data_IF_305698474386
#
_entry.id   IF_305698474386
#
_cell.length_a   1.000
_cell.length_b   1.000
_cell.length_c   1.000
_cell.angle_alpha   90.00
_cell.angle_beta   90.00
_cell.angle_gamma   90.00
#
_symmetry.space_group_name_H-M   'P 1'
#
loop_
_entity.id
_entity.type
_entity.pdbx_description
1 polymer ?
#
# COMPACT_ATOMS: atom_id res chain seq x y z
N UNK A 1 -16.44 -3.26 36.06
CA UNK A 1 -16.07 -4.51 37.30
C UNK A 1 -16.80 -5.46 37.46
N UNK A 2 -16.66 -7.21 37.54
CA UNK A 2 -17.35 -8.40 38.14
C UNK A 2 -17.91 -8.29 39.31
N UNK A 3 -18.82 -8.25 39.96
CA UNK A 3 -19.58 -8.61 41.15
C UNK A 3 -17.88 -9.25 41.62
N UNK A 4 -17.75 -10.36 41.56
CA UNK A 4 -16.25 -11.24 42.04
C UNK A 4 -15.64 -9.85 42.17
N UNK A 5 -14.93 -9.37 41.15
CA UNK A 5 -13.86 -8.36 41.76
C UNK A 5 -13.99 -7.36 43.05
N UNK A 6 -15.31 -7.04 43.00
CA UNK A 6 -15.84 -6.33 44.21
C UNK A 6 -15.80 -7.11 46.27
N UNK A 7 -16.35 -8.69 45.74
CA UNK A 7 -16.02 -9.23 46.84
C UNK A 7 -14.59 -9.57 47.10
N UNK A 8 -13.22 -9.95 46.11
CA UNK A 8 -11.71 -9.99 46.28
C UNK A 8 -11.48 -8.72 46.82
N UNK A 9 -11.77 -7.38 46.54
CA UNK A 9 -11.57 -6.34 46.94
C UNK A 9 -11.88 -5.74 48.45
N UNK A 10 -13.24 -6.24 49.10
CA UNK A 10 -13.46 -6.44 50.12
C UNK A 10 -12.85 -7.05 51.24
N UNK A 11 -12.87 -8.47 50.46
CA UNK A 11 -11.83 -9.54 51.42
C UNK A 11 -10.47 -9.17 52.01
N UNK A 12 -9.67 -8.54 50.82
CA UNK A 12 -8.38 -7.82 50.87
C UNK A 12 -8.57 -6.69 51.58
N UNK A 13 -9.54 -5.73 52.12
CA UNK A 13 -9.47 -4.81 52.88
C UNK A 13 -9.75 -5.24 53.76
N UNK A 14 -10.72 -5.93 54.79
CA UNK A 14 -10.76 -6.11 55.52
C UNK A 14 -9.44 -6.97 56.11
N UNK A 15 -8.85 -7.95 55.29
CA UNK A 15 -7.38 -8.43 55.88
C UNK A 15 -6.53 -7.13 55.82
N UNK A 16 -6.34 -6.35 55.25
CA UNK A 16 -5.45 -5.06 55.45
C UNK A 16 -5.81 -4.35 56.61
N UNK A 17 -6.82 -4.31 56.84
CA UNK A 17 -7.13 -3.74 58.13
C UNK A 17 -6.66 -4.08 59.25
N UNK A 18 -7.16 -5.76 59.52
CA UNK A 18 -7.03 -6.62 60.74
C UNK A 18 -5.59 -6.34 60.97
N UNK A 19 -5.15 -6.60 59.67
CA UNK A 19 -3.15 -6.72 60.11
C UNK A 19 -2.69 -5.36 60.14
N UNK A 20 -3.39 -4.17 60.10
CA UNK A 20 -3.07 -2.87 60.66
C UNK A 20 -3.28 -3.20 62.17
N UNK A 21 -4.54 -3.31 62.52
CA UNK A 21 -5.05 -3.20 64.09
C UNK A 21 -3.70 -4.38 64.73
N UNK A 22 -3.46 -5.24 64.01
CA UNK A 22 -2.75 -5.89 64.60
C UNK A 22 -1.40 -5.20 65.18
N UNK A 23 -0.88 -4.26 64.25
CA UNK A 23 0.56 -3.82 64.66
C UNK A 23 0.36 -2.79 64.98
N UNK A 24 -1.03 -1.96 65.57
CA UNK A 24 -1.33 -0.56 65.95
C UNK A 24 -1.58 -0.67 67.08
N UNK A 25 -1.69 -0.29 68.25
CA UNK A 25 -2.59 -0.13 69.56
C UNK A 25 -3.43 1.11 69.07
N UNK A 26 -4.85 0.91 69.31
CA UNK A 26 -5.60 2.19 69.51
C UNK A 26 -5.48 2.92 70.74
N UNK A 27 -4.73 4.21 70.05
CA UNK A 27 -4.48 5.25 71.10
C UNK A 27 -6.61 5.80 71.77
N UNK A 28 -6.63 5.15 73.50
CA UNK A 28 -7.49 5.51 73.82
C UNK A 28 -7.37 6.53 73.83
N UNK A 29 -8.23 7.61 73.67
CA UNK A 29 -8.15 8.81 74.00
C UNK A 29 -8.95 8.97 75.31
N UNK A 30 -8.12 10.20 76.32
CA UNK A 30 -9.21 10.43 77.64
C UNK A 30 -11.08 10.81 77.42
N UNK A 31 -11.37 10.27 78.19
CA UNK A 31 -12.94 10.81 78.19
C UNK A 31 -12.81 12.53 77.88
N UNK A 32 -13.43 13.21 76.52
CA UNK A 32 -13.43 14.88 76.94
C UNK A 32 -12.41 15.01 75.37
N UNK A 33 -11.53 14.15 75.02
CA UNK A 33 -10.90 14.57 74.03
C UNK A 33 -11.58 14.89 72.76
N UNK A 34 -11.33 16.47 72.42
CA UNK A 34 -11.77 16.89 70.88
C UNK A 34 -10.73 17.44 70.44
N UNK A 35 -10.87 17.03 69.10
CA UNK A 35 -9.61 17.75 68.16
C UNK A 35 -10.40 19.38 67.64
N UNK A 36 -11.51 19.65 68.25
CA UNK A 36 -12.13 20.72 67.89
C UNK A 36 -11.40 21.62 68.39
N UNK A 37 -10.71 22.86 68.19
CA UNK A 37 -10.30 24.21 68.98
C UNK A 37 -11.23 24.64 70.00
N UNK A 38 -12.80 24.61 69.57
CA UNK A 38 -13.96 25.55 70.65
C UNK A 38 -14.46 24.74 71.13
N UNK A 39 -13.95 23.47 71.58
CA UNK A 39 -14.51 22.23 71.97
C UNK A 39 -16.43 22.08 71.90
N UNK A 40 -16.65 22.43 70.56
CA UNK A 40 -18.32 22.33 69.74
C UNK A 40 -18.03 21.47 69.57
N UNK A 41 -18.54 20.07 69.46
CA UNK A 41 -18.62 18.43 69.00
C UNK A 41 -19.64 19.16 67.71
N UNK A 42 -19.68 18.46 66.31
CA UNK A 42 -20.94 18.90 65.39
C UNK A 42 -22.31 18.26 65.81
N UNK A 43 -23.03 19.16 66.37
CA UNK A 43 -24.52 18.53 66.49
C UNK A 43 -25.05 17.57 65.94
N UNK A 44 -24.76 16.16 66.52
CA UNK A 44 -25.17 15.47 65.32
C UNK A 44 -26.53 15.56 64.78
N UNK A 45 -26.55 15.76 63.74
CA UNK A 45 -27.89 16.38 62.79
C UNK A 45 -28.49 15.58 63.31
N UNK A 46 -29.89 16.19 64.00
CA UNK A 46 -30.95 15.15 64.83
C UNK A 46 -31.83 14.52 63.41
N UNK A 47 -31.60 12.80 63.42
CA UNK A 47 -32.05 12.16 62.92
C UNK A 47 -33.38 13.06 61.77
N UNK A 48 -33.06 13.37 60.92
CA UNK A 48 -34.21 13.74 60.00
C UNK A 48 -35.11 12.60 59.78
N UNK A 49 -36.16 12.91 60.68
CA UNK A 49 -37.76 11.83 60.53
C UNK A 49 -37.51 11.46 59.02
N UNK A 50 -36.75 10.40 59.10
CA UNK A 50 -37.12 9.22 57.62
C UNK A 50 -38.21 9.28 57.71
N UNK A 51 -39.02 9.74 57.22
CA UNK A 51 -40.41 8.85 56.67
C UNK A 51 -39.93 7.59 55.67
N UNK A 52 -40.33 6.67 56.35
CA UNK A 52 -40.66 5.45 56.05
C UNK A 52 -41.02 4.93 55.11
N UNK A 53 -40.68 5.68 54.19
CA UNK A 53 -41.08 5.61 52.77
C UNK A 53 -41.29 4.31 52.54
N UNK A 54 -43.00 4.08 52.17
CA UNK A 54 -43.42 2.63 51.94
C UNK A 54 -42.89 2.30 51.01
N UNK A 55 -42.69 0.50 51.14
CA UNK A 55 -42.19 -0.43 50.00
C UNK A 55 -42.24 -0.16 48.33
N UNK A 56 -43.43 0.82 48.03
CA UNK A 56 -44.07 0.68 46.70
C UNK A 56 -43.46 2.24 46.80
N UNK A 57 -43.31 2.97 47.67
CA UNK A 57 -42.90 4.23 47.33
C UNK A 57 -41.20 4.33 47.11
N UNK A 58 -40.47 3.62 47.72
CA UNK A 58 -38.82 3.53 47.50
C UNK A 58 -39.17 2.51 46.09
N UNK A 59 -39.34 1.62 45.80
CA UNK A 59 -39.54 0.90 44.67
C UNK A 59 -39.65 1.82 42.95
N UNK A 60 -40.59 2.71 43.58
CA UNK A 60 -40.92 3.87 42.56
C UNK A 60 -40.29 4.80 42.00
N UNK A 61 -39.18 5.38 43.30
CA UNK A 61 -38.51 6.33 43.24
C UNK A 61 -36.32 5.53 42.40
N UNK A 62 -36.86 4.28 42.65
CA UNK A 62 -35.63 3.30 41.86
C UNK A 62 -35.48 3.46 40.43
N UNK A 63 -36.87 2.86 40.23
CA UNK A 63 -37.63 3.10 38.78
C UNK A 63 -37.51 4.03 38.21
N UNK A 64 -37.50 5.19 38.59
CA UNK A 64 -37.57 6.65 38.70
C UNK A 64 -35.70 7.48 38.11
N UNK A 65 -35.18 6.80 38.93
CA UNK A 65 -33.31 6.91 38.87
C UNK A 65 -32.56 5.74 37.78
N UNK A 66 -33.32 4.64 37.80
CA UNK A 66 -32.72 3.70 36.61
C UNK A 66 -33.64 4.39 35.69
N UNK A 67 -34.70 4.85 35.15
CA UNK A 67 -35.16 5.52 34.03
C UNK A 67 -34.35 6.52 33.89
N UNK A 68 -34.05 7.72 34.58
CA UNK A 68 -32.82 8.70 34.20
C UNK A 68 -31.49 8.20 33.92
N UNK A 69 -30.99 7.37 34.53
CA UNK A 69 -29.62 6.79 33.99
C UNK A 69 -29.40 6.16 32.78
N UNK A 70 -30.46 5.68 32.18
CA UNK A 70 -30.68 5.37 30.82
C UNK A 70 -30.90 6.26 29.70
N UNK A 71 -31.45 7.14 29.94
CA UNK A 71 -32.12 7.91 29.36
C UNK A 71 -30.83 8.86 29.35
N UNK A 72 -29.68 9.19 30.34
CA UNK A 72 -28.38 9.93 30.14
C UNK A 72 -27.57 8.87 29.41
N UNK A 73 -27.48 7.31 29.06
CA UNK A 73 -26.55 6.67 28.30
C UNK A 73 -27.16 6.99 27.39
N UNK A 74 -28.45 6.64 27.05
CA UNK A 74 -28.78 6.54 25.51
C UNK A 74 -28.27 8.11 24.86
N UNK A 75 -28.36 9.45 25.39
CA UNK A 75 -27.85 10.67 25.39
C UNK A 75 -26.35 10.58 24.83
N UNK A 76 -25.68 9.91 25.48
CA UNK A 76 -24.23 9.91 25.77
C UNK A 76 -23.84 8.61 24.08
N UNK A 77 -24.66 7.88 24.82
CA UNK A 77 -24.05 7.17 23.13
C UNK A 77 -24.64 7.89 21.99
N UNK A 78 -25.68 8.41 21.87
CA UNK A 78 -25.89 9.01 20.33
C UNK A 78 -24.91 10.28 20.04
N UNK A 79 -24.51 11.32 21.23
CA UNK A 79 -23.66 12.47 20.65
C UNK A 79 -22.02 11.22 20.38
N UNK A 80 -22.38 10.27 21.15
CA UNK A 80 -20.81 9.79 20.63
C UNK A 80 -20.87 9.25 19.26
N UNK A 81 -21.99 8.29 18.68
CA UNK A 81 -21.89 8.25 17.38
C UNK A 81 -21.79 9.22 16.49
N UNK A 82 -22.94 10.84 16.92
CA UNK A 82 -22.59 11.39 15.93
C UNK A 82 -21.23 12.45 15.80
N UNK A 83 -20.57 12.27 17.23
CA UNK A 83 -18.92 12.48 17.50
C UNK A 83 -18.35 12.12 16.29
N UNK A 84 -18.16 10.41 16.31
CA UNK A 84 -17.54 9.94 15.34
C UNK A 84 -18.02 9.86 13.92
N UNK A 85 -19.17 10.23 13.64
CA UNK A 85 -19.84 10.04 12.64
C UNK A 85 -19.16 11.82 11.53
N UNK A 86 -19.40 12.40 12.76
CA UNK A 86 -18.66 14.21 12.22
C UNK A 86 -16.75 13.75 11.85
N UNK A 87 -16.61 12.80 12.88
CA UNK A 87 -14.81 12.64 12.48
C UNK A 87 -14.58 11.69 10.93
N UNK A 88 -15.14 10.56 10.90
CA UNK A 88 -15.58 9.69 9.72
C UNK A 88 -15.42 10.82 8.05
N UNK A 89 -16.36 11.72 8.45
CA UNK A 89 -16.93 12.58 7.49
C UNK A 89 -15.83 13.52 7.13
N UNK A 90 -15.18 14.17 8.28
CA UNK A 90 -14.24 15.09 8.84
C UNK A 90 -12.93 14.01 7.58
N UNK A 91 -12.72 13.13 8.09
CA UNK A 91 -11.90 12.33 7.34
C UNK A 91 -11.78 12.47 5.92
N UNK A 92 -13.26 11.53 5.60
CA UNK A 92 -13.27 11.81 4.11
C UNK A 92 -12.90 13.02 3.16
N UNK A 93 -13.40 13.80 3.65
CA UNK A 93 -13.52 15.45 3.20
C UNK A 93 -11.77 15.47 3.44
N UNK A 94 -10.74 15.99 4.14
CA UNK A 94 -9.28 15.72 4.31
C UNK A 94 -8.94 15.15 2.85
N UNK A 95 -8.95 13.77 2.83
CA UNK A 95 -8.66 12.86 1.90
C UNK A 95 -8.97 13.47 0.38
N UNK A 96 -10.52 14.04 -0.13
CA UNK A 96 -10.75 14.83 -1.11
C UNK A 96 -10.59 15.87 -1.24
N UNK A 97 -10.17 16.25 -0.19
CA UNK A 97 -8.97 17.98 -0.74
C UNK A 97 -7.87 17.71 -0.94
N UNK A 98 -7.31 16.68 -0.33
CA UNK A 98 -5.90 15.82 -0.53
C UNK A 98 -5.54 15.41 -1.82
N UNK A 99 -6.53 15.10 -2.55
CA UNK A 99 -6.26 14.28 -3.74
C UNK A 99 -6.85 15.38 -4.70
N UNK A 100 -7.59 16.70 -4.53
CA UNK A 100 -7.69 17.41 -6.01
C UNK A 100 -6.33 18.79 -5.63
N UNK A 101 -5.69 19.04 -4.50
CA UNK A 101 -4.62 19.86 -4.54
C UNK A 101 -3.62 19.07 -5.34
N UNK A 102 -4.02 17.63 -5.04
CA UNK A 102 -2.93 16.93 -5.84
C UNK A 102 -3.11 16.77 -7.66
N UNK A 103 -4.33 16.83 -7.69
CA UNK A 103 -4.87 16.40 -9.46
C UNK A 103 -4.29 17.96 -10.00
N UNK A 104 -4.75 19.65 -8.97
CA UNK A 104 -4.14 20.65 -9.63
C UNK A 104 -2.91 20.76 -9.68
N UNK A 105 -2.09 20.44 -8.86
CA UNK A 105 -0.74 20.65 -8.37
C UNK A 105 -0.26 19.83 -10.12
N UNK A 106 -0.78 18.46 -10.78
CA UNK A 106 -0.70 17.90 -11.65
C UNK A 106 -0.50 18.48 -12.81
N UNK A 107 -2.09 18.91 -13.09
CA UNK A 107 -2.49 20.04 -14.01
C UNK A 107 -1.25 21.32 -14.30
N UNK A 108 -0.96 21.94 -13.65
CA UNK A 108 -0.33 22.87 -13.09
C UNK A 108 1.33 22.55 -14.00
N UNK A 109 1.78 21.42 -13.31
CA UNK A 109 3.04 20.92 -13.65
C UNK A 109 3.09 20.40 -15.13
N UNK A 110 1.91 19.89 -15.64
CA UNK A 110 1.89 19.44 -17.02
C UNK A 110 1.79 20.71 -17.96
N UNK A 111 0.94 21.90 -17.70
CA UNK A 111 1.16 23.26 -18.22
C UNK A 111 2.39 23.88 -18.99
N UNK A 112 3.03 23.88 -17.57
CA UNK A 112 4.55 24.81 -17.23
C UNK A 112 5.25 24.23 -18.51
N UNK A 113 5.48 22.48 -17.86
CA UNK A 113 6.36 22.02 -18.87
C UNK A 113 5.85 21.96 -19.90
N UNK A 114 4.91 21.73 -20.38
CA UNK A 114 4.53 21.65 -22.32
C UNK A 114 4.76 22.70 -22.61
N UNK A 115 4.43 24.45 -21.58
CA UNK A 115 5.12 25.33 -22.47
C UNK A 115 6.46 25.56 -22.52
N UNK A 116 7.62 25.47 -21.10
CA UNK A 116 8.85 25.16 -21.96
C UNK A 116 9.43 24.67 -22.88
N UNK A 117 8.30 23.02 -23.10
CA UNK A 117 9.06 21.49 -24.14
C UNK A 117 8.60 22.23 -25.07
N UNK A 118 7.35 23.87 -25.75
CA UNK A 118 7.11 24.37 -27.19
C UNK A 118 8.28 25.02 -27.48
N UNK A 119 9.26 25.59 -26.46
CA UNK A 119 10.46 26.81 -27.05
C UNK A 119 11.66 26.08 -26.76
N UNK A 120 11.34 24.93 -26.07
CA UNK A 120 12.76 24.43 -25.74
C UNK A 120 13.49 23.51 -27.18
N UNK A 121 15.30 23.82 -26.94
CA UNK A 121 15.42 23.12 -28.22
C UNK A 121 16.71 22.22 -28.07
N UNK A 122 17.44 21.68 -28.61
CA UNK A 122 17.98 20.48 -28.52
C UNK A 122 18.77 21.25 -27.32
N UNK A 123 19.21 20.22 -26.79
CA UNK A 123 20.24 21.13 -25.21
C UNK A 123 19.50 21.44 -24.15
N UNK A 124 18.35 22.28 -24.18
CA UNK A 124 17.60 23.04 -23.44
C UNK A 124 16.95 22.34 -21.97
N UNK A 125 17.06 20.98 -22.52
CA UNK A 125 16.19 20.02 -21.48
C UNK A 125 17.64 19.50 -20.52
N UNK A 126 18.50 19.59 -21.26
CA UNK A 126 19.94 19.34 -20.32
C UNK A 126 20.03 20.02 -19.13
N UNK A 127 20.05 21.70 -19.58
CA UNK A 127 20.40 22.39 -18.97
C UNK A 127 19.46 22.75 -18.01
N UNK A 128 17.98 22.62 -18.50
CA UNK A 128 17.07 22.73 -17.22
C UNK A 128 17.24 21.71 -16.01
N UNK A 129 17.74 20.36 -16.45
CA UNK A 129 18.00 19.65 -15.72
C UNK A 129 19.27 19.88 -14.75
N UNK A 130 20.24 20.19 -15.45
CA UNK A 130 21.52 20.55 -14.32
C UNK A 130 20.84 21.78 -13.39
N UNK A 131 20.87 23.00 -13.73
CA UNK A 131 20.37 23.64 -12.40
C UNK A 131 19.13 23.56 -12.20
N UNK A 132 18.34 22.46 -12.43
CA UNK A 132 17.33 22.51 -11.01
C UNK A 132 17.74 20.81 -10.71
N UNK A 133 18.89 19.95 -11.03
CA UNK A 133 19.50 19.15 -10.54
C UNK A 133 18.37 17.99 -10.39
N UNK A 134 17.55 17.80 -11.61
CA UNK A 134 16.59 17.15 -11.55
C UNK A 134 17.20 16.12 -12.86
N UNK A 135 16.87 15.06 -13.02
CA UNK A 135 16.90 13.75 -14.21
C UNK A 135 15.82 14.32 -15.32
N UNK A 136 16.89 14.36 -16.51
CA UNK A 136 15.54 14.15 -17.72
C UNK A 136 14.64 13.06 -17.73
N UNK A 137 14.50 12.00 -17.53
CA UNK A 137 13.80 10.89 -17.46
C UNK A 137 12.41 12.07 -16.32
N UNK A 138 13.09 12.29 -15.03
CA UNK A 138 12.05 12.93 -14.20
C UNK A 138 10.99 13.61 -15.08
N UNK A 139 11.37 14.64 -15.56
CA UNK A 139 11.14 15.77 -16.36
C UNK A 139 10.11 16.02 -17.00
N UNK A 140 10.60 14.61 -18.39
CA UNK A 140 9.85 13.89 -19.48
C UNK A 140 8.43 13.23 -18.70
N UNK A 141 8.78 12.36 -17.29
CA UNK A 141 7.66 11.48 -16.94
C UNK A 141 6.32 12.66 -16.36
N UNK A 142 7.20 13.93 -15.44
CA UNK A 142 6.19 14.92 -14.82
C UNK A 142 5.83 15.56 -16.36
N UNK A 143 5.87 16.17 -17.13
CA UNK A 143 5.48 16.29 -19.10
C UNK A 143 4.15 15.32 -19.04
N UNK A 144 4.65 14.38 -18.88
CA UNK A 144 3.36 13.44 -19.06
C UNK A 144 2.06 13.16 -17.98
N UNK A 145 2.30 13.84 -16.90
CA UNK A 145 1.26 13.21 -16.01
C UNK A 145 1.89 12.04 -15.11
N UNK A 146 3.00 10.97 -15.70
CA UNK A 146 2.87 9.98 -14.79
C UNK A 146 4.01 9.88 -13.44
N UNK A 147 4.80 11.49 -13.31
CA UNK A 147 5.41 11.67 -12.08
C UNK A 147 4.74 12.95 -11.95
N UNK A 148 4.73 13.22 -10.21
CA UNK A 148 4.26 14.17 -9.52
C UNK A 148 5.61 14.74 -8.73
N UNK A 149 6.39 15.91 -9.13
CA UNK A 149 7.36 16.70 -8.43
C UNK A 149 6.58 17.30 -6.92
N UNK A 150 7.89 16.99 -5.88
CA UNK A 150 7.77 17.35 -4.62
C UNK A 150 7.35 18.96 -4.83
N UNK A 151 6.73 19.70 -3.66
CA UNK A 151 6.58 20.75 -3.89
C UNK A 151 7.74 22.04 -3.72
N UNK A 152 8.67 21.61 -3.11
CA UNK A 152 9.90 22.45 -2.70
C UNK A 152 10.46 22.46 -4.06
N UNK A 153 11.38 20.99 -4.63
CA UNK A 153 11.67 20.54 -6.06
C UNK A 153 10.68 21.39 -7.21
N UNK A 154 9.34 21.47 -7.23
CA UNK A 154 8.75 21.84 -8.29
C UNK A 154 8.95 23.67 -8.26
N UNK A 155 8.90 23.93 -7.22
CA UNK A 155 8.69 25.28 -7.29
C UNK A 155 10.44 25.66 -7.72
N UNK A 156 11.03 25.40 -7.28
CA UNK A 156 12.21 25.55 -7.65
C UNK A 156 12.61 25.23 -9.54
N UNK A 157 12.20 24.48 -10.22
CA UNK A 157 12.03 24.25 -11.16
C UNK A 157 11.28 25.08 -11.92
N UNK A 158 10.67 25.87 -11.20
CA UNK A 158 9.62 27.19 -11.58
C UNK A 158 10.14 28.23 -11.70
N UNK A 159 11.21 28.39 -11.00
CA UNK A 159 11.84 29.65 -10.59
C UNK A 159 13.03 29.38 -12.24
N UNK A 160 13.85 28.10 -12.12
CA UNK A 160 14.77 28.19 -13.35
C UNK A 160 13.88 28.30 -14.92
N UNK A 161 12.67 28.05 -14.43
CA UNK A 161 12.37 28.11 -16.20
C UNK A 161 11.67 29.50 -16.53
N UNK A 162 11.24 30.22 -15.16
CA UNK A 162 10.46 31.46 -15.67
C UNK A 162 11.99 32.15 -15.93
N UNK A 163 13.05 31.65 -15.27
CA UNK A 163 14.50 33.20 -15.79
C UNK A 163 15.48 32.05 -16.89
N UNK A 164 14.65 30.96 -17.74
CA UNK A 164 15.38 30.08 -18.53
C UNK A 164 15.68 30.87 -19.73
N UNK A 165 16.74 31.26 -20.38
CA UNK A 165 16.82 31.81 -21.52
C UNK A 165 17.06 30.67 -22.73
N UNK A 166 15.86 30.27 -23.20
CA UNK A 166 15.76 29.08 -24.41
C UNK A 166 17.00 29.89 -25.67
N UNK A 167 17.79 28.80 -25.63
CA UNK A 167 18.56 28.55 -26.89
C UNK A 167 17.93 29.47 -28.18
N UNK A 168 19.01 30.53 -28.94
CA UNK A 168 18.43 30.83 -30.24
C UNK A 168 18.03 29.92 -31.04
N UNK A 169 17.09 29.76 -32.09
CA UNK A 169 16.66 29.01 -32.91
C UNK A 169 17.47 28.97 -34.25
N UNK A 170 17.91 30.13 -34.45
CA UNK A 170 19.13 30.23 -35.79
C UNK A 170 20.49 29.72 -35.14
N UNK A 171 21.26 30.10 -34.30
CA UNK A 171 21.83 28.87 -34.02
C UNK A 171 22.53 27.47 -34.39
N UNK A 172 20.86 26.80 -33.74
CA UNK A 172 20.50 24.98 -34.49
C UNK A 172 20.67 24.88 -35.50
N UNK A 173 20.02 25.93 -36.40
CA UNK A 173 20.19 25.72 -38.10
C UNK A 173 21.62 25.84 -38.60
N UNK A 174 22.40 26.52 -37.78
CA UNK A 174 23.73 27.11 -38.01
C UNK A 174 24.60 25.43 -37.71
N UNK A 175 24.59 25.76 -36.53
CA UNK A 175 25.38 24.39 -35.95
C UNK A 175 24.87 22.46 -36.92
N UNK A 176 23.30 22.51 -37.09
CA UNK A 176 23.41 21.17 -38.14
C UNK A 176 23.79 21.44 -39.59
N UNK A 177 24.59 22.71 -39.69
CA UNK A 177 25.56 22.86 -41.52
C UNK A 177 26.65 22.13 -40.94
N UNK A 178 26.94 22.59 -40.06
CA UNK A 178 28.85 21.81 -39.23
C UNK A 178 28.87 20.37 -38.98
N UNK A 179 27.78 19.61 -39.02
CA UNK A 179 28.02 18.48 -38.49
C UNK A 179 27.87 17.68 -40.40
N UNK A 180 29.37 17.58 -41.35
CA UNK A 180 29.39 16.45 -42.59
C UNK A 180 27.88 15.37 -42.15
N UNK A 181 27.39 15.12 -42.92
CA UNK A 181 26.31 14.53 -42.88
C UNK A 181 27.02 13.28 -42.67
N UNK A 182 26.63 12.56 -41.50
CA UNK A 182 26.83 11.58 -40.97
C UNK A 182 26.15 10.30 -41.98
N UNK A 183 26.54 9.88 -43.12
CA UNK A 183 26.05 9.31 -44.46
C UNK A 183 25.29 7.97 -43.55
N UNK A 184 24.00 8.94 -43.97
CA UNK A 184 22.93 8.24 -43.41
C UNK A 184 22.76 6.69 -43.68
N UNK A 185 22.57 6.26 -43.44
CA UNK A 185 22.29 4.90 -43.83
C UNK A 185 21.39 4.83 -44.47
N UNK A 186 21.45 5.07 -45.98
CA UNK A 186 20.01 5.20 -46.88
C UNK A 186 19.25 3.66 -45.95
N UNK A 187 18.30 3.74 -44.90
CA UNK A 187 17.44 2.51 -44.76
C UNK A 187 17.22 2.06 -46.31
N UNK A 188 18.01 0.74 -47.01
CA UNK A 188 17.75 0.54 -47.69
C UNK A 188 16.47 -0.43 -47.68
N UNK A 189 15.31 0.17 -48.26
CA UNK A 189 13.94 -0.24 -48.44
C UNK A 189 14.15 -2.04 -48.92
N UNK A 190 14.24 -2.86 -47.26
CA UNK A 190 14.17 -4.20 -47.70
C UNK A 190 12.75 -3.96 -48.01
N UNK A 191 12.59 -5.19 -49.08
CA UNK A 191 11.15 -5.97 -49.23
C UNK A 191 10.53 -6.33 -48.11
N UNK A 192 9.22 -6.13 -47.58
CA UNK A 192 8.85 -6.96 -46.74
C UNK A 192 9.05 -8.14 -46.62
N UNK A 193 9.71 -8.98 -45.19
CA UNK A 193 9.41 -10.40 -45.44
C UNK A 193 8.27 -10.97 -45.48
N UNK A 194 8.12 -12.44 -46.17
CA UNK A 194 7.21 -12.63 -45.77
C UNK A 194 6.24 -13.23 -44.74
N UNK A 195 7.09 -13.13 -44.11
CA UNK A 195 6.61 -13.02 -42.64
C UNK A 195 5.75 -12.02 -42.02
N UNK A 196 6.18 -10.67 -42.92
CA UNK A 196 5.76 -9.50 -42.27
C UNK A 196 4.25 -9.00 -43.71
N UNK A 197 4.31 -9.92 -44.91
CA UNK A 197 3.35 -9.64 -45.55
C UNK A 197 2.17 -10.82 -44.69
N UNK A 198 2.28 -11.78 -44.57
CA UNK A 198 1.63 -12.79 -43.97
C UNK A 198 1.10 -12.17 -42.59
N UNK A 199 1.83 -11.35 -41.65
CA UNK A 199 1.12 -10.48 -40.46
C UNK A 199 0.04 -9.45 -40.70
N UNK A 200 0.45 -8.81 -41.61
CA UNK A 200 -0.08 -7.32 -41.90
C UNK A 200 -1.26 -8.16 -42.37
N UNK A 201 -1.70 -8.92 -43.39
CA UNK A 201 -2.94 -9.98 -43.69
C UNK A 201 -3.21 -10.35 -43.06
N UNK A 202 -3.05 -10.72 -41.81
CA UNK A 202 -4.09 -11.51 -40.43
C UNK A 202 -4.47 -10.21 -39.76
N UNK A 203 -3.74 -9.21 -39.44
CA UNK A 203 -3.84 -8.07 -39.27
C UNK A 203 -4.98 -6.94 -39.91
N UNK A 204 -5.55 -6.87 -41.29
CA UNK A 204 -5.74 -6.78 -41.63
C UNK A 204 -7.32 -7.06 -41.76
N UNK A 205 -7.54 -8.67 -41.75
CA UNK A 205 -8.94 -9.53 -42.10
C UNK A 205 -9.34 -9.11 -40.35
N UNK A 206 -8.40 -9.07 -39.03
CA UNK A 206 -8.89 -9.31 -37.93
C UNK A 206 -9.57 -7.93 -37.97
N UNK A 207 -9.12 -6.52 -38.51
CA UNK A 207 -9.84 -5.68 -38.54
C UNK A 207 -11.14 -5.58 -39.12
N UNK A 208 -11.34 -6.41 -40.59
CA UNK A 208 -12.48 -6.82 -40.78
C UNK A 208 -13.72 -7.51 -39.95
N UNK A 209 -13.04 -8.56 -39.68
CA UNK A 209 -13.88 -9.13 -38.73
C UNK A 209 -14.40 -8.39 -37.54
N UNK A 210 -13.22 -7.64 -36.90
CA UNK A 210 -14.00 -6.65 -36.01
C UNK A 210 -15.01 -5.57 -36.29
N UNK A 211 -14.84 -5.02 -37.48
CA UNK A 211 -15.56 -4.08 -38.03
C UNK A 211 -17.45 -4.84 -38.76
N UNK A 212 -17.22 -6.14 -39.00
CA UNK A 212 -18.19 -6.95 -39.11
C UNK A 212 -18.72 -7.62 -37.50
N UNK A 213 -18.39 -7.70 -36.51
CA UNK A 213 -18.32 -7.84 -35.18
C UNK A 213 -17.95 -9.16 -35.16
N UNK A 214 -17.57 -10.05 -35.67
CA UNK A 214 -16.67 -11.20 -35.98
C UNK A 214 -15.74 -11.46 -34.83
N UNK A 215 -15.96 -12.66 -33.98
CA UNK A 215 -14.48 -12.84 -33.19
C UNK A 215 -13.96 -14.18 -34.01
N UNK A 216 -14.05 -14.98 -34.72
CA UNK A 216 -13.44 -16.00 -35.79
C UNK A 216 -13.28 -15.12 -36.65
N UNK A 217 -12.41 -15.58 -37.73
CA UNK A 217 -11.62 -15.15 -39.07
C UNK A 217 -10.80 -16.20 -39.76
N UNK A 218 -10.46 -16.43 -41.33
CA UNK A 218 -9.84 -17.22 -41.62
C UNK A 218 -8.48 -16.14 -41.99
N UNK A 219 -7.36 -16.79 -41.54
CA UNK A 219 -5.98 -16.09 -42.58
C UNK A 219 -5.11 -17.18 -42.30
N UNK A 220 -3.79 -16.01 -42.67
CA UNK A 220 -3.05 -17.54 -43.34
C UNK A 220 -2.14 -17.91 -41.45
N UNK A 221 -1.45 -18.68 -41.32
CA UNK A 221 -0.66 -19.22 -40.18
C UNK A 221 0.94 -19.77 -40.75
N UNK A 222 1.92 -19.77 -39.94
CA UNK A 222 2.93 -19.71 -40.24
C UNK A 222 3.05 -21.11 -40.35
N UNK A 223 2.54 -21.92 -39.48
CA UNK A 223 2.67 -23.13 -39.25
C UNK A 223 1.75 -24.06 -39.91
N UNK A 224 0.38 -23.62 -40.17
CA UNK A 224 -0.99 -24.48 -40.86
C UNK A 224 -1.18 -23.91 -41.85
N UNK A 225 -1.23 -22.71 -42.65
CA UNK A 225 -1.55 -22.40 -43.53
C UNK A 225 -2.82 -21.90 -43.30
N UNK A 226 -3.79 -21.62 -44.00
CA UNK A 226 -5.15 -20.93 -43.93
C UNK A 226 -5.87 -22.10 -42.73
N UNK A 227 -5.73 -20.87 -41.44
CA UNK A 227 -6.42 -21.29 -40.88
C UNK A 227 -7.55 -20.54 -39.78
N UNK A 228 -8.25 -21.20 -38.78
CA UNK A 228 -9.38 -20.04 -37.94
C UNK A 228 -8.39 -19.33 -36.95
N UNK A 229 -8.72 -18.11 -37.01
CA UNK A 229 -8.26 -17.14 -35.65
C UNK A 229 -9.17 -16.47 -34.73
N UNK A 230 -8.95 -16.47 -33.77
CA UNK A 230 -9.83 -16.28 -32.97
C UNK A 230 -9.16 -14.51 -32.34
N UNK A 231 -10.17 -13.40 -31.64
CA UNK A 231 -9.68 -12.96 -31.05
C UNK A 231 -10.48 -12.43 -29.84
N UNK A 232 -9.13 -12.18 -28.86
CA UNK A 232 -9.01 -11.90 -27.78
C UNK A 232 -8.45 -10.91 -27.32
N UNK A 233 -9.25 -9.71 -26.64
CA UNK A 233 -8.83 -8.57 -25.94
C UNK A 233 -8.05 -8.06 -27.35
N UNK A 234 -8.66 -7.94 -28.28
CA UNK A 234 -7.62 -7.30 -29.19
C UNK A 234 -6.11 -7.71 -30.19
N UNK A 235 -6.26 -9.08 -29.25
CA UNK A 235 -5.08 -10.10 -30.11
C UNK A 235 -5.84 -11.04 -30.81
N UNK A 236 -5.34 -11.14 -32.28
CA UNK A 236 -5.52 -12.41 -33.01
C UNK A 236 -4.59 -13.51 -32.62
N UNK A 237 -5.07 -14.90 -32.25
CA UNK A 237 -4.26 -15.93 -32.49
C UNK A 237 -4.48 -17.36 -33.23
N UNK A 238 -4.08 -17.73 -33.66
CA UNK A 238 -4.89 -18.93 -34.66
C UNK A 238 -5.23 -20.20 -33.53
N UNK A 239 -6.30 -20.99 -34.05
CA UNK A 239 -7.17 -21.54 -33.46
C UNK A 239 -6.47 -23.12 -33.37
N UNK A 240 -5.53 -23.65 -33.78
CA UNK A 240 -4.73 -24.69 -34.02
C UNK A 240 -3.44 -24.71 -33.26
N UNK A 241 -3.24 -23.31 -33.89
CA UNK A 241 -1.68 -22.80 -32.52
C UNK A 241 -1.58 -22.98 -30.74
N UNK A 242 -3.13 -22.62 -31.17
CA UNK A 242 -3.95 -22.30 -29.19
C UNK A 242 -3.88 -23.79 -29.18
N UNK A 243 -4.76 -24.61 -29.74
CA UNK A 243 -4.75 -26.23 -29.36
C UNK A 243 -3.74 -26.86 -29.01
N UNK A 244 -2.72 -26.67 -29.94
CA UNK A 244 -1.42 -27.25 -29.43
C UNK A 244 -0.83 -27.15 -28.69
N UNK A 245 -0.71 -25.70 -28.33
CA UNK A 245 -0.24 -24.76 -27.01
C UNK A 245 -0.82 -25.58 -25.41
N UNK A 246 -2.39 -25.92 -25.62
CA UNK A 246 -3.39 -26.08 -24.86
C UNK A 246 -2.96 -27.95 -24.29
N UNK A 247 -3.26 -28.31 -25.49
CA UNK A 247 -2.33 -29.88 -24.72
C UNK A 247 -0.68 -30.16 -24.95
N UNK A 248 -0.10 -28.90 -25.17
CA UNK A 248 0.97 -29.27 -24.98
C UNK A 248 1.45 -28.75 -23.07
N UNK A 249 0.86 -27.79 -22.96
CA UNK A 249 0.18 -27.39 -21.61
C UNK A 249 -0.52 -28.48 -20.39
N UNK A 250 -1.45 -29.01 -20.58
CA UNK A 250 -2.43 -30.23 -20.18
C UNK A 250 -1.72 -32.02 -20.20
N UNK A 251 -0.31 -31.67 -21.02
CA UNK A 251 0.10 -33.14 -21.01
C UNK A 251 0.34 -33.89 -19.46
N UNK A 252 -0.37 -34.97 -19.39
CA UNK A 252 -0.38 -35.19 -17.83
C UNK A 252 0.59 -35.82 -17.10
N UNK A 253 1.91 -36.12 -18.06
CA UNK A 253 3.14 -35.97 -17.30
C UNK A 253 4.07 -34.95 -17.44
N UNK A 254 3.60 -34.52 -16.43
CA UNK A 254 4.54 -33.75 -15.11
C UNK A 254 6.23 -33.97 -15.54
N UNK A 255 6.72 -33.88 -16.00
CA UNK A 255 8.06 -34.02 -15.62
C UNK A 255 8.64 -34.37 -14.54
N UNK A 256 9.59 -35.55 -14.04
CA UNK A 256 9.85 -35.94 -12.61
C UNK A 256 10.56 -34.40 -11.68
N UNK A 257 11.48 -33.67 -13.21
CA UNK A 257 12.12 -32.43 -12.76
C UNK A 257 10.97 -31.36 -11.73
N UNK A 258 9.74 -31.49 -12.67
CA UNK A 258 8.49 -30.27 -12.64
C UNK A 258 7.78 -31.02 -11.15
N UNK A 259 7.24 -31.93 -11.17
CA UNK A 259 6.59 -32.35 -9.66
C UNK A 259 7.60 -32.28 -8.23
N UNK A 260 9.03 -32.69 -8.15
CA UNK A 260 9.69 -31.90 -7.70
C UNK A 260 10.30 -31.09 -7.56
N UNK A 261 10.00 -30.00 -8.53
CA UNK A 261 10.27 -28.05 -8.42
C UNK A 261 8.51 -27.97 -7.87
N UNK A 262 7.38 -28.61 -8.15
CA UNK A 262 6.36 -28.28 -7.40
C UNK A 262 6.30 -28.76 -5.83
N UNK A 263 6.68 -30.06 -5.51
CA UNK A 263 6.95 -30.10 -3.96
C UNK A 263 7.32 -29.28 -3.48
N UNK A 264 8.49 -29.11 -4.12
CA UNK A 264 9.41 -28.47 -3.14
C UNK A 264 9.20 -26.38 -2.89
N UNK A 265 8.43 -26.13 -3.91
CA UNK A 265 7.43 -24.98 -3.51
C UNK A 265 6.47 -25.11 -2.73
N UNK A 266 5.70 -26.14 -2.70
CA UNK A 266 4.82 -26.58 -1.59
C UNK A 266 5.47 -26.50 0.16
N UNK A 267 6.72 -27.51 -0.03
CA UNK A 267 7.32 -27.11 1.42
C UNK A 267 7.81 -26.20 1.53
N UNK A 268 8.22 -25.44 0.97
CA UNK A 268 8.97 -23.75 1.14
C UNK A 268 8.11 -23.20 1.16
N UNK A 269 6.70 -22.87 0.74
CA UNK A 269 5.60 -22.11 1.25
C UNK A 269 5.07 -22.24 2.33
N UNK A 270 4.77 -23.64 2.76
CA UNK A 270 3.82 -24.14 4.23
C UNK A 270 4.90 -23.59 5.22
N UNK A 271 6.84 -23.43 5.33
CA UNK A 271 7.28 -23.44 6.19
C UNK A 271 7.49 -21.45 6.22
N UNK A 272 7.40 -20.84 5.34
CA UNK A 272 7.03 -19.91 5.15
C UNK A 272 5.95 -19.01 5.85
N UNK A 273 4.68 -19.52 5.47
CA UNK A 273 3.92 -19.68 6.62
C UNK A 273 3.71 -19.07 8.23
N UNK A 274 4.28 -20.74 8.41
CA UNK A 274 4.53 -20.77 9.77
C UNK A 274 5.57 -20.02 10.21
N UNK A 275 6.42 -19.71 9.74
CA UNK A 275 7.42 -18.61 10.22
C UNK A 275 7.27 -17.32 10.34
N UNK A 276 5.97 -16.58 9.24
CA UNK A 276 5.57 -15.49 9.22
C UNK A 276 4.34 -15.53 10.67
N UNK A 277 3.68 -16.58 10.76
CA UNK A 277 2.74 -16.61 11.71
C UNK A 277 3.58 -16.43 12.87
N UNK A 278 4.78 -17.07 13.42
CA UNK A 278 6.10 -17.11 14.57
C UNK A 278 6.18 -15.76 14.61
N UNK A 279 6.03 -14.73 13.49
CA UNK A 279 6.56 -13.32 13.69
C UNK A 279 8.02 -13.68 13.45
N UNK A 280 8.77 -14.71 12.61
CA UNK A 280 10.05 -14.51 12.04
C UNK A 280 10.16 -14.46 11.07
N UNK A 281 10.92 -14.18 10.26
CA UNK A 281 11.22 -14.00 8.78
C UNK A 281 12.44 -14.76 8.08
N UNK A 282 12.87 -16.11 8.96
CA UNK A 282 13.74 -17.36 9.00
C UNK A 282 12.95 -18.66 8.84
N UNK A 283 12.84 -19.48 8.12
CA UNK A 283 13.09 -20.53 8.28
C UNK A 283 13.69 -21.77 7.10
N UNK A 284 13.61 -23.43 7.80
CA UNK A 284 14.17 -24.16 6.92
C UNK A 284 13.85 -24.24 6.27
N UNK A 285 13.97 -24.73 4.69
CA UNK A 285 13.64 -25.33 3.76
C UNK A 285 14.08 -25.83 2.35
N UNK A 286 13.44 -26.47 1.37
CA UNK A 286 14.59 -27.10 0.69
C UNK A 286 14.67 -26.28 -0.91
N UNK A 287 16.25 -26.05 -1.01
CA UNK A 287 16.72 -25.59 -1.94
C UNK A 287 17.01 -26.28 -3.07
N UNK A 288 17.41 -26.18 -4.85
CA UNK A 288 17.81 -27.09 -5.41
C UNK A 288 18.95 -27.19 -5.77
N UNK A 289 19.95 -26.21 -5.55
CA UNK A 289 21.21 -26.14 -5.25
C UNK A 289 21.77 -26.84 -4.07
N UNK A 290 21.45 -26.49 -2.67
CA UNK A 290 22.03 -26.63 -1.39
C UNK A 290 20.91 -27.12 -0.44
N UNK A 291 20.09 -28.23 -1.17
CA UNK A 291 19.15 -29.13 -0.70
C UNK A 291 18.74 -28.01 0.75
N UNK A 292 18.53 -28.79 1.87
CA UNK A 292 17.85 -28.45 3.53
C UNK A 292 18.83 -27.08 3.38
N UNK A 293 18.82 -25.96 3.64
CA UNK A 293 19.36 -24.58 3.79
C UNK A 293 17.73 -23.24 4.54
N UNK A 294 18.57 -22.66 5.18
CA UNK A 294 17.75 -21.17 5.91
C UNK A 294 17.38 -20.44 4.39
N UNK A 295 15.96 -19.95 4.87
CA UNK A 295 15.15 -19.03 3.81
C UNK A 295 14.96 -17.67 4.67
N UNK A 296 15.05 -16.66 3.82
CA UNK A 296 14.63 -15.23 4.08
C UNK A 296 12.92 -15.28 3.19
N UNK A 297 11.65 -14.98 4.40
CA UNK A 297 11.03 -14.36 3.76
C UNK A 297 11.28 -12.88 3.46
N UNK A 298 10.13 -12.41 2.97
CA UNK A 298 9.82 -10.71 2.59
C UNK A 298 8.47 -10.67 2.12
N UNK A 299 7.82 -9.73 2.72
CA UNK A 299 6.59 -9.28 2.43
C UNK A 299 6.53 -8.50 0.58
N UNK A 300 6.66 -8.73 -0.13
CA UNK A 300 6.33 -8.11 -1.73
C UNK A 300 5.76 -7.11 -1.93
N UNK A 301 6.11 -5.81 -1.83
CA UNK A 301 5.02 -4.66 -1.90
C UNK A 301 4.44 -4.15 -2.35
N UNK A 302 4.32 -5.58 -3.84
CA UNK A 302 3.71 -4.90 -5.14
C UNK A 302 2.52 -6.16 -5.61
N UNK A 303 2.26 -6.79 -4.94
CA UNK A 303 2.04 -8.37 -5.42
C UNK A 303 1.25 -8.96 -3.78
N UNK A 304 0.50 -9.19 -3.39
CA UNK A 304 0.11 -9.92 -2.13
C UNK A 304 0.38 -11.45 -1.86
N UNK A 305 1.70 -11.70 -2.56
CA UNK A 305 2.22 -12.90 -2.02
C UNK A 305 3.47 -12.49 -1.23
N UNK A 306 3.94 -13.48 -0.36
CA UNK A 306 5.44 -13.42 0.33
C UNK A 306 6.22 -13.71 -0.73
N UNK A 307 7.53 -13.33 -1.09
CA UNK A 307 8.38 -14.16 -1.83
C UNK A 307 9.58 -14.48 -0.81
N UNK A 308 10.16 -15.48 -0.50
CA UNK A 308 11.01 -16.23 -0.36
C UNK A 308 12.24 -16.77 -1.12
N UNK A 309 13.57 -16.14 -0.23
CA UNK A 309 14.76 -16.43 -0.86
C UNK A 309 16.21 -16.72 0.14
N UNK A 310 16.67 -18.47 -0.74
CA UNK A 310 17.56 -19.33 -0.09
C UNK A 310 18.57 -18.50 0.40
N UNK A 311 19.30 -18.04 1.24
CA UNK A 311 20.35 -17.42 1.77
C UNK A 311 21.64 -17.37 1.14
N UNK A 312 22.40 -18.87 1.42
CA UNK A 312 23.45 -19.46 0.64
C UNK A 312 23.12 -18.84 -0.79
N UNK A 313 22.03 -19.40 -1.70
CA UNK A 313 21.81 -18.76 -2.93
C UNK A 313 21.53 -16.73 -3.57
N UNK A 314 21.49 -16.63 -1.90
CA UNK A 314 21.29 -14.88 -2.23
C UNK A 314 23.12 -14.61 -1.51
N UNK A 315 23.77 -15.02 -0.95
CA UNK A 315 25.01 -14.57 -0.78
C UNK A 315 26.06 -15.09 -1.87
N UNK A 316 25.73 -16.20 -2.24
CA UNK A 316 26.52 -16.17 -3.91
C UNK A 316 25.90 -15.30 -4.59
N UNK A 317 24.81 -15.37 -5.28
CA UNK A 317 24.23 -13.84 -6.19
C UNK A 317 25.30 -12.18 -5.70
N UNK A 318 25.00 -12.30 -4.24
CA UNK A 318 25.77 -11.26 -3.89
C UNK A 318 27.35 -10.76 -3.75
N UNK A 319 28.07 -12.12 -4.02
CA UNK A 319 29.57 -11.78 -4.43
C UNK A 319 29.80 -11.78 -5.51
N UNK A 320 28.96 -12.85 -6.83
CA UNK A 320 29.04 -12.57 -8.28
C UNK A 320 28.79 -10.68 -8.51
N UNK A 321 27.49 -10.06 -7.90
CA UNK A 321 27.40 -8.78 -7.96
C UNK A 321 28.79 -7.88 -7.68
N UNK A 322 29.54 -7.79 -5.99
CA UNK A 322 30.42 -7.34 -5.95
C UNK A 322 31.50 -7.37 -7.06
N UNK A 323 31.85 -8.32 -7.26
CA UNK A 323 32.83 -9.04 -8.29
C UNK A 323 32.82 -8.19 -9.48
N UNK A 324 31.54 -7.83 -9.99
CA UNK A 324 31.11 -7.19 -11.37
C UNK A 324 31.86 -5.40 -10.78
N UNK A 325 31.04 -5.31 -9.92
CA UNK A 325 30.79 -3.40 -9.66
C UNK A 325 32.93 -3.46 -9.05
N UNK A 326 33.92 -4.52 -9.16
CA UNK A 326 35.24 -3.90 -8.74
C UNK A 326 35.22 -3.89 -7.30
N UNK A 327 34.04 -4.12 -6.25
CA UNK A 327 33.74 -3.96 -4.57
C UNK A 327 34.57 -5.79 -4.22
N UNK A 328 36.24 -5.48 -3.78
CA UNK A 328 36.72 -6.32 -3.57
C UNK A 328 35.88 -7.18 -1.96
N UNK A 329 35.63 -8.69 -2.01
CA UNK A 329 34.77 -9.33 -1.07
C UNK A 329 35.07 -8.80 0.26
#
# INVERSE_FOLDING_TARGET
MSIYQKQIESERLNNEVEAWLAKNQITELPMGFSNFPDGRLPVAKGNYADKKLTESESLDRIELVNQRVRELQARKEERWRQQEQARAEARVQRELAKKERMKERMKEQILVLSNFFKNAIYGDLQTLCDLAMVSQKTIYNAKTGSTLIGKERWDAIKDVIANFKHGERNALAASKKLKAPTKGRKAIKKEPSVETLRRSEVMSLAKQAIARGERIFTAPCAKHGYTSYRIYGGVSRCLECKLRLNREYLNPKLDQVQLDRRERAIFNNERMEQALASGTNLFEGLCRVHGYTEFRARRAVSRNKNEFRCMACSKASQKKFNQKRGVAA
#
